data_IF_119711521355
#
_entry.id   IF_119711521355
#
_cell.length_a   1.000
_cell.length_b   1.000
_cell.length_c   1.000
_cell.angle_alpha   90.00
_cell.angle_beta   90.00
_cell.angle_gamma   90.00
#
_symmetry.space_group_name_H-M   'P 1'
#
loop_
_entity.id
_entity.type
_entity.pdbx_description
1 polymer ?
#
# COMPACT_ATOMS: atom_id res chain seq x y z
N UNK A 1 0.69 -17.56 5.30
CA UNK A 1 -0.59 -17.41 4.18
C UNK A 1 0.28 -16.63 2.90
N UNK A 2 -0.29 -17.43 2.14
CA UNK A 2 -0.06 -16.56 0.45
C UNK A 2 -0.80 -15.42 0.34
N UNK A 3 0.24 -14.41 -0.36
CA UNK A 3 -0.57 -13.15 -1.12
C UNK A 3 0.13 -11.98 -1.51
N UNK A 4 -0.35 -10.73 -1.94
CA UNK A 4 0.03 -9.48 -2.07
C UNK A 4 -0.16 -8.79 -1.26
N UNK A 5 0.59 -7.87 -0.60
CA UNK A 5 1.06 -7.04 0.82
C UNK A 5 1.03 -6.18 0.22
N UNK A 6 0.50 -4.52 1.07
CA UNK A 6 0.74 -3.66 0.48
C UNK A 6 2.28 -3.10 1.17
N UNK A 7 2.76 -2.43 0.92
CA UNK A 7 4.16 -2.06 0.96
C UNK A 7 4.17 -0.19 1.14
N UNK A 8 4.32 -0.01 2.45
CA UNK A 8 4.43 1.17 2.63
C UNK A 8 6.18 2.17 3.03
N UNK A 9 6.60 3.29 2.80
CA UNK A 9 7.24 3.44 3.51
C UNK A 9 7.42 4.98 4.32
N UNK A 10 7.68 5.15 5.74
CA UNK A 10 7.63 6.43 6.11
C UNK A 10 8.69 7.56 5.51
N UNK A 11 8.08 8.73 5.19
CA UNK A 11 9.10 9.84 5.03
C UNK A 11 9.80 10.04 5.44
N UNK A 12 9.83 10.15 6.98
CA UNK A 12 10.28 10.56 7.83
C UNK A 12 11.15 9.46 8.67
N UNK A 13 10.83 8.51 9.22
CA UNK A 13 12.00 7.54 9.56
C UNK A 13 12.78 6.57 8.97
N UNK A 14 12.30 6.62 7.40
CA UNK A 14 12.38 5.59 6.61
C UNK A 14 11.81 4.52 6.67
N UNK A 15 11.14 4.11 7.92
CA UNK A 15 10.58 2.52 8.15
C UNK A 15 9.91 1.69 6.68
N UNK A 16 10.10 0.96 6.24
CA UNK A 16 9.24 -0.31 5.25
C UNK A 16 8.41 -0.95 6.33
N UNK A 17 6.70 -0.96 6.16
CA UNK A 17 5.81 -1.74 7.03
C UNK A 17 4.64 -1.94 5.86
N UNK A 18 3.75 -3.14 6.34
CA UNK A 18 3.04 -3.89 5.60
C UNK A 18 1.27 -2.96 6.30
N UNK A 19 0.69 -2.78 5.64
CA UNK A 19 -0.92 -2.47 6.06
C UNK A 19 -1.61 -3.04 5.19
N UNK A 20 -2.09 -4.25 5.69
CA UNK A 20 -3.70 -4.89 4.30
C UNK A 20 -2.64 -6.17 3.23
N UNK A 21 -3.48 -6.27 2.26
CA UNK A 21 -3.36 -7.30 1.29
C UNK A 21 -4.35 -8.10 0.92
N UNK A 22 -4.06 -8.95 -0.09
CA UNK A 22 -5.30 -9.92 -0.73
C UNK A 22 -4.59 -10.83 -1.09
N UNK A 23 -4.90 -12.29 -1.27
CA UNK A 23 -4.68 -13.22 -1.71
C UNK A 23 -4.74 -13.51 -3.16
N UNK A 24 -5.53 -12.52 -3.85
CA UNK A 24 -5.90 -12.81 -5.26
C UNK A 24 -5.22 -11.72 -6.00
N UNK A 25 -4.51 -12.59 -7.10
CA UNK A 25 -3.62 -11.69 -8.29
C UNK A 25 -4.58 -10.57 -8.88
N UNK A 26 -5.29 -10.79 -9.10
CA UNK A 26 -6.26 -10.16 -10.48
C UNK A 26 -6.51 -8.72 -9.62
N UNK A 27 -7.43 -8.67 -8.19
CA UNK A 27 -7.55 -7.92 -6.82
C UNK A 27 -6.20 -6.98 -6.90
N UNK A 28 -5.42 -7.71 -6.71
CA UNK A 28 -3.71 -7.07 -6.39
C UNK A 28 -2.94 -5.55 -7.37
N UNK A 29 -3.55 -6.42 -8.82
CA UNK A 29 -3.04 -5.81 -9.99
C UNK A 29 -4.15 -4.63 -10.69
N UNK A 30 -5.35 -5.20 -9.85
CA UNK A 30 -6.30 -3.78 -10.05
C UNK A 30 -6.38 -2.50 -9.11
N UNK A 31 -5.32 -3.07 -7.93
CA UNK A 31 -5.40 -2.09 -6.84
C UNK A 31 -4.16 -1.08 -7.40
N UNK A 32 -2.91 -1.54 -7.58
CA UNK A 32 -2.13 -0.90 -8.53
C UNK A 32 -2.35 -0.22 -9.71
N UNK A 33 -3.38 -0.64 -10.31
CA UNK A 33 -3.97 0.15 -11.65
C UNK A 33 -4.36 1.59 -11.11
N UNK A 34 -5.31 1.23 -10.30
CA UNK A 34 -6.09 2.42 -9.61
C UNK A 34 -5.20 3.65 -8.43
N UNK A 35 -4.11 2.52 -8.19
CA UNK A 35 -3.19 3.47 -7.34
C UNK A 35 -2.70 4.77 -8.22
N UNK A 36 -1.99 3.95 -9.65
CA UNK A 36 -1.11 5.04 -10.48
C UNK A 36 -1.76 5.66 -11.28
N UNK A 37 -3.43 5.37 -11.52
CA UNK A 37 -4.17 6.67 -11.54
C UNK A 37 -4.35 7.75 -11.36
N UNK A 38 -4.71 7.12 -9.85
CA UNK A 38 -4.45 7.93 -8.52
C UNK A 38 -3.48 8.87 -8.15
N UNK A 39 -2.29 8.66 -8.43
CA UNK A 39 -0.86 9.28 -8.45
C UNK A 39 -1.12 10.46 -9.61
N UNK A 40 -1.36 10.25 -10.49
CA UNK A 40 -1.45 10.83 -11.39
C UNK A 40 -2.83 11.91 -11.90
N UNK A 41 -3.63 12.11 -10.38
CA UNK A 41 -4.77 12.97 -10.43
C UNK A 41 -5.93 12.18 -11.35
N UNK A 42 -5.88 11.09 -12.16
CA UNK A 42 -7.14 10.80 -12.18
C UNK A 42 -8.01 9.87 -11.62
N UNK A 43 -9.11 9.85 -11.34
CA UNK A 43 -10.04 9.25 -10.80
C UNK A 43 -10.03 7.38 -11.25
N UNK A 44 -9.83 6.67 -10.55
CA UNK A 44 -9.96 5.18 -10.44
C UNK A 44 -11.30 4.88 -11.38
N UNK A 45 -11.19 4.05 -12.64
CA UNK A 45 -12.44 3.40 -12.95
C UNK A 45 -13.41 2.59 -12.64
N UNK A 46 -12.69 2.06 -10.98
CA UNK A 46 -13.48 0.74 -10.43
C UNK A 46 -12.98 0.73 -9.15
N UNK A 47 -14.36 1.75 -8.12
CA UNK A 47 -13.52 1.48 -6.46
C UNK A 47 -13.84 0.24 -6.08
N UNK A 48 -12.25 -0.16 -5.67
CA UNK A 48 -11.87 -1.42 -4.41
C UNK A 48 -12.33 -1.22 -3.12
N UNK A 49 -13.10 -2.10 -2.02
CA UNK A 49 -12.87 -1.71 -0.97
C UNK A 49 -11.79 -1.66 -0.45
N UNK A 50 -10.72 -2.70 -0.97
CA UNK A 50 -9.23 -2.48 -0.32
C UNK A 50 -8.45 -1.63 -1.19
N UNK A 51 -8.72 -0.58 -1.66
CA UNK A 51 -8.09 -0.40 -2.62
C UNK A 51 -6.60 0.72 -1.85
N UNK A 52 -5.45 0.52 -1.99
CA UNK A 52 -4.31 1.11 -1.36
C UNK A 52 -4.87 2.66 -1.04
N UNK A 53 -4.71 3.50 -0.27
CA UNK A 53 -4.55 4.68 -0.23
C UNK A 53 -2.79 5.03 -0.51
N UNK A 54 -2.67 5.94 -1.04
CA UNK A 54 -1.30 6.57 -1.62
C UNK A 54 -0.52 7.40 -0.49
N UNK A 55 -1.18 7.22 0.83
CA UNK A 55 -0.37 7.60 2.17
C UNK A 55 -0.82 7.26 2.77
N UNK A 56 -0.59 6.98 3.89
CA UNK A 56 -0.49 6.40 5.20
C UNK A 56 -0.35 7.19 6.55
N UNK A 57 -0.32 7.26 7.93
CA UNK A 57 0.00 7.76 8.93
C UNK A 57 0.79 6.47 9.12
N UNK A 58 2.27 7.02 10.16
CA UNK A 58 3.25 6.17 10.55
C UNK A 58 3.54 6.85 11.73
N UNK A 59 3.63 6.01 12.99
CA UNK A 59 4.20 6.25 14.37
C UNK A 59 5.58 5.67 14.36
N UNK A 60 6.53 6.48 14.49
CA UNK A 60 7.67 6.20 14.56
C UNK A 60 7.95 5.75 16.26
N UNK A 61 9.39 5.33 15.76
CA UNK A 61 9.65 4.58 17.32
C UNK A 61 10.19 5.47 18.07
N UNK A 62 10.54 6.59 18.20
CA UNK A 62 10.74 7.78 18.70
C UNK A 62 9.46 8.82 19.08
N UNK A 63 8.35 7.91 18.79
CA UNK A 63 7.26 8.67 19.26
C UNK A 63 6.61 9.84 18.04
N UNK A 64 7.69 10.04 16.96
CA UNK A 64 6.98 11.26 16.00
C UNK A 64 5.89 10.59 15.07
N UNK A 65 5.31 11.15 14.55
CA UNK A 65 4.38 10.73 13.50
C UNK A 65 4.86 11.16 11.91
N UNK A 66 4.84 10.26 11.45
CA UNK A 66 5.13 10.33 9.99
C UNK A 66 3.68 10.08 8.54
N UNK A 67 4.64 10.73 7.43
CA UNK A 67 3.72 10.30 6.50
C UNK A 67 4.33 9.14 5.29
N UNK A 68 3.36 8.10 4.79
CA UNK A 68 4.17 6.89 4.59
C UNK A 68 3.47 6.48 3.40
N UNK A 69 4.34 6.55 2.29
CA UNK A 69 4.27 6.65 0.80
C UNK A 69 3.98 5.00 0.53
N UNK A 70 2.89 5.14 -0.58
CA UNK A 70 2.28 3.18 -0.96
C UNK A 70 3.30 3.46 -1.77
N UNK A 71 4.65 1.83 -1.98
CA UNK A 71 5.52 1.31 -2.71
C UNK A 71 5.17 0.72 -3.63
N UNK A 72 3.60 -0.18 -3.21
CA UNK A 72 3.36 -0.72 -3.94
C UNK A 72 2.56 -2.17 -3.14
N UNK A 73 2.52 -3.57 -3.93
CA UNK A 73 2.04 -4.65 -3.16
C UNK A 73 3.03 -5.81 -3.12
N UNK A 74 3.46 -6.21 -2.27
CA UNK A 74 4.52 -7.33 -2.52
C UNK A 74 4.34 -8.56 -2.28
N UNK A 75 4.25 -9.85 -3.08
CA UNK A 75 3.89 -11.10 -2.91
C UNK A 75 5.16 -11.31 -2.19
N UNK A 76 4.24 -12.13 -1.03
CA UNK A 76 4.69 -13.08 -0.15
C UNK A 76 3.95 -14.12 0.11
N UNK A 77 5.15 -15.77 0.40
CA UNK A 77 4.60 -16.95 0.69
C UNK A 77 5.02 -16.88 2.18
N UNK A 78 4.37 -17.06 3.40
CA UNK A 78 5.05 -17.25 4.32
C UNK A 78 4.88 -19.30 4.39
N UNK A 79 6.42 -19.10 5.26
CA UNK A 79 6.56 -20.45 4.85
C UNK A 79 6.43 -21.26 6.72
#
# INVERSE_FOLDING_TARGET
MKGHYMTFRCRLCGKTFTNGGTGDEWTARKAMANAALAASGIEPPTKLENQPLMHETHCCEDGSFGVADFLGMKYREER
#
